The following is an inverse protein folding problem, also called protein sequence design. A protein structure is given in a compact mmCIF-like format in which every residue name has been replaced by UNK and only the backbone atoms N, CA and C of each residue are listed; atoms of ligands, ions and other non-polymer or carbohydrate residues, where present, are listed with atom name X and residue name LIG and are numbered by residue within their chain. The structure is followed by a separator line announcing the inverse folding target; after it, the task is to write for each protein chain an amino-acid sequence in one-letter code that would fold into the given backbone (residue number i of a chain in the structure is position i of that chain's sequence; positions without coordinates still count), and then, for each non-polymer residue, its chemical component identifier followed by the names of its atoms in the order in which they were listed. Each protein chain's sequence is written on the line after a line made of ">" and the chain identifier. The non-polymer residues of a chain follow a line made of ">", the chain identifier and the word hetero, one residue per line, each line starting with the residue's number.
data_IF_813810241013
#
_entry.id   IF_813810241013
#
_cell.length_a   1.000
_cell.length_b   1.000
_cell.length_c   1.000
_cell.angle_alpha   90.00
_cell.angle_beta   90.00
_cell.angle_gamma   90.00
#
_symmetry.space_group_name_H-M   'P 1'
#
loop_
_entity.id
_entity.type
_entity.pdbx_description
1 polymer ?
#
# COMPACT_ATOMS: atom_id res chain seq x y z
N UNK A 1 -14.26 -29.51 -4.84
CA UNK A 1 -15.21 -28.29 -5.27
C UNK A 1 -13.74 -27.25 -5.60
N UNK A 2 -14.33 -26.44 -6.41
CA UNK A 2 -13.11 -25.69 -7.24
C UNK A 2 -13.09 -24.43 -6.26
N UNK A 3 -12.08 -23.80 -5.73
CA UNK A 3 -11.85 -22.70 -4.81
C UNK A 3 -12.09 -21.24 -5.65
N UNK A 4 -13.45 -20.92 -6.37
CA UNK A 4 -13.70 -19.84 -6.99
C UNK A 4 -13.17 -18.49 -6.92
N UNK A 5 -12.73 -18.28 -5.86
CA UNK A 5 -12.05 -16.86 -5.52
C UNK A 5 -10.87 -17.16 -5.60
N UNK A 6 -9.83 -18.08 -5.84
CA UNK A 6 -8.65 -18.24 -6.02
C UNK A 6 -8.39 -18.39 -7.59
N UNK A 7 -9.79 -18.79 -8.36
CA UNK A 7 -9.43 -18.77 -9.78
C UNK A 7 -9.67 -17.56 -10.22
N UNK A 8 -10.58 -16.81 -9.98
CA UNK A 8 -10.92 -15.55 -10.28
C UNK A 8 -9.41 -14.72 -10.07
N UNK A 9 -8.63 -14.73 -8.80
CA UNK A 9 -7.56 -14.31 -8.25
C UNK A 9 -6.30 -14.17 -9.87
N UNK A 10 -6.55 -15.79 -9.94
CA UNK A 10 -5.14 -15.83 -10.90
C UNK A 10 -5.42 -15.75 -12.69
N UNK A 11 -7.32 -15.61 -13.10
CA UNK A 11 -7.46 -15.10 -14.07
C UNK A 11 -7.18 -13.79 -14.18
N UNK A 12 -7.47 -13.07 -12.89
CA UNK A 12 -7.14 -11.57 -13.42
C UNK A 12 -5.69 -11.15 -13.46
N UNK A 13 -4.70 -12.21 -12.77
CA UNK A 13 -3.53 -11.71 -12.77
C UNK A 13 -2.98 -12.16 -14.16
N UNK A 14 -3.55 -13.16 -14.73
CA UNK A 14 -3.16 -13.93 -16.15
C UNK A 14 -3.53 -12.93 -17.06
N UNK A 15 -4.83 -12.67 -17.19
CA UNK A 15 -5.47 -10.81 -18.00
C UNK A 15 -4.31 -9.51 -18.36
N UNK A 16 -3.94 -9.81 -16.52
CA UNK A 16 -3.11 -8.52 -17.33
C UNK A 16 -1.40 -9.06 -17.65
N UNK A 17 -0.76 -9.99 -17.62
CA UNK A 17 0.27 -10.90 -17.67
C UNK A 17 0.01 -10.62 -19.88
N UNK A 18 -1.03 -11.05 -19.97
CA UNK A 18 -1.44 -11.19 -21.79
C UNK A 18 -1.33 -9.59 -22.32
N UNK A 19 -1.93 -8.43 -21.18
CA UNK A 19 -2.24 -7.37 -21.84
C UNK A 19 -0.98 -6.81 -21.91
N UNK A 20 -0.07 -7.14 -21.05
CA UNK A 20 1.22 -6.44 -21.23
C UNK A 20 2.01 -6.96 -22.23
N UNK A 21 1.56 -8.31 -22.76
CA UNK A 21 2.25 -9.41 -24.23
C UNK A 21 1.84 -8.19 -25.00
N UNK A 22 0.73 -7.92 -25.15
CA UNK A 22 -0.09 -7.54 -26.52
C UNK A 22 0.40 -6.25 -26.56
N UNK A 23 0.75 -5.80 -25.92
CA UNK A 23 0.99 -4.26 -25.95
C UNK A 23 2.92 -4.34 -26.53
N UNK A 24 3.78 -5.61 -25.91
CA UNK A 24 5.23 -5.68 -26.48
C UNK A 24 4.78 -6.01 -28.37
N UNK A 25 3.34 -7.24 -28.52
CA UNK A 25 3.68 -7.22 -29.76
C UNK A 25 3.23 -6.23 -30.20
N UNK A 26 2.44 -5.54 -30.23
CA UNK A 26 1.83 -4.45 -30.63
C UNK A 26 2.93 -3.02 -30.96
N UNK A 27 3.99 -3.05 -30.30
CA UNK A 27 4.56 -2.53 -30.51
C UNK A 27 6.30 -2.68 -31.52
N UNK A 28 6.16 -4.01 -30.96
CA UNK A 28 7.46 -4.48 -31.96
C UNK A 28 6.69 -4.82 -33.46
N UNK A 29 5.70 -5.20 -33.54
CA UNK A 29 4.83 -5.20 -35.08
C UNK A 29 4.93 -3.28 -35.47
N UNK A 30 4.57 -2.50 -35.08
CA UNK A 30 4.69 -0.92 -35.35
C UNK A 30 6.40 -0.60 -35.62
N UNK A 31 7.17 -1.15 -34.76
CA UNK A 31 8.40 -0.64 -35.21
C UNK A 31 8.83 -1.90 -36.53
N UNK A 32 8.31 -3.12 -36.86
CA UNK A 32 8.52 -3.96 -37.84
C UNK A 32 8.05 -2.80 -39.03
N UNK A 33 6.44 -2.69 -39.05
CA UNK A 33 6.01 -1.91 -40.07
C UNK A 33 7.16 -0.39 -40.72
N UNK A 34 7.39 0.08 -39.97
CA UNK A 34 8.54 1.13 -39.82
C UNK A 34 9.33 0.97 -40.42
N UNK A 35 10.05 0.14 -40.35
CA UNK A 35 11.20 -0.38 -40.87
C UNK A 35 11.33 -1.01 -42.64
N UNK A 36 10.18 -1.29 -42.76
CA UNK A 36 9.76 -2.04 -43.98
C UNK A 36 9.32 -0.64 -44.94
N UNK A 37 8.74 0.26 -44.43
CA UNK A 37 8.32 1.65 -44.87
C UNK A 37 9.53 2.62 -45.26
N UNK A 38 10.52 2.60 -46.10
CA UNK A 38 11.64 3.52 -46.07
C UNK A 38 11.71 5.09 -46.10
N UNK A 39 12.26 5.66 -45.50
CA UNK A 39 12.62 6.92 -44.78
C UNK A 39 11.32 8.42 -45.67
N UNK A 40 10.33 8.78 -45.03
CA UNK A 40 9.56 9.77 -45.32
C UNK A 40 9.42 10.51 -43.47
N UNK A 41 9.23 11.93 -43.75
CA UNK A 41 9.48 12.73 -43.01
C UNK A 41 8.48 12.70 -41.64
N UNK A 42 8.90 13.68 -40.35
CA UNK A 42 8.59 13.93 -39.32
C UNK A 42 7.34 13.45 -39.06
N UNK A 43 7.01 12.85 -37.82
CA UNK A 43 6.18 13.51 -36.26
C UNK A 43 6.76 12.79 -35.24
N UNK A 44 7.45 14.02 -34.36
CA UNK A 44 8.10 13.81 -33.06
C UNK A 44 7.36 12.93 -31.87
N UNK A 45 7.35 11.89 -31.49
CA UNK A 45 6.93 11.64 -30.26
C UNK A 45 7.47 10.82 -29.50
N UNK A 46 8.71 11.13 -28.63
CA UNK A 46 9.86 10.37 -27.77
C UNK A 46 9.02 8.77 -27.22
N UNK A 47 9.70 7.84 -27.89
CA UNK A 47 9.56 6.50 -27.03
C UNK A 47 9.95 5.09 -27.59
N UNK A 48 10.49 5.22 -28.56
CA UNK A 48 10.88 4.00 -29.32
C UNK A 48 12.51 3.83 -28.77
N UNK A 49 12.80 3.66 -27.71
CA UNK A 49 13.96 3.27 -27.31
C UNK A 49 14.47 1.58 -27.09
N UNK A 50 13.20 0.80 -26.94
CA UNK A 50 13.37 -0.26 -26.65
C UNK A 50 12.95 -1.33 -27.01
N UNK A 51 12.45 -0.76 -29.03
CA UNK A 51 12.45 -1.43 -29.78
C UNK A 51 13.68 -1.91 -31.00
N UNK A 52 14.56 -0.76 -31.26
CA UNK A 52 14.91 -0.53 -32.09
C UNK A 52 16.36 -1.24 -31.73
N UNK A 53 16.51 -1.78 -30.91
CA UNK A 53 18.16 -2.83 -30.61
C UNK A 53 18.15 -4.22 -31.17
N UNK A 54 16.78 -4.57 -31.82
CA UNK A 54 17.02 -6.48 -32.37
C UNK A 54 17.03 -6.14 -33.91
N UNK A 55 17.75 -7.36 -34.21
CA UNK A 55 18.36 -7.02 -35.79
C UNK A 55 16.37 -8.03 -35.91
N UNK A 56 16.23 -7.86 -37.48
CA UNK A 56 15.46 -7.94 -37.97
C UNK A 56 14.69 -9.25 -37.82
N UNK A 57 15.93 -10.47 -38.14
CA UNK A 57 15.47 -11.77 -37.83
C UNK A 57 15.41 -11.80 -36.42
N UNK A 58 15.90 -11.35 -35.30
CA UNK A 58 15.70 -11.38 -33.74
C UNK A 58 14.25 -10.82 -33.41
N UNK A 59 13.60 -9.60 -34.35
CA UNK A 59 12.55 -9.24 -33.96
C UNK A 59 11.29 -9.90 -34.64
N UNK A 60 11.39 -10.82 -35.81
CA UNK A 60 10.49 -11.88 -36.36
C UNK A 60 10.23 -13.04 -35.31
N UNK A 61 11.91 -13.36 -34.68
CA UNK A 61 11.46 -14.21 -33.86
C UNK A 61 10.76 -14.21 -32.40
N UNK A 62 10.92 -12.51 -31.84
CA UNK A 62 10.40 -12.29 -30.72
C UNK A 62 8.45 -12.24 -31.18
N UNK A 63 8.25 -11.73 -32.03
CA UNK A 63 7.16 -11.79 -32.39
C UNK A 63 6.04 -13.11 -32.57
N UNK A 64 6.84 -13.52 -33.32
CA UNK A 64 6.34 -15.42 -33.16
C UNK A 64 6.30 -16.00 -31.74
N UNK A 65 7.21 -15.96 -31.01
CA UNK A 65 7.14 -15.96 -29.71
C UNK A 65 5.96 -15.65 -29.03
N UNK A 66 5.93 -14.05 -29.21
CA UNK A 66 4.73 -13.23 -28.53
C UNK A 66 3.62 -14.09 -28.64
N UNK A 67 3.60 -14.52 -30.34
CA UNK A 67 1.96 -14.88 -30.71
C UNK A 67 1.44 -15.82 -29.71
N UNK A 68 3.21 -17.13 -29.92
CA UNK A 68 2.67 -18.06 -29.34
C UNK A 68 1.89 -17.82 -27.84
N UNK A 69 2.91 -17.06 -26.72
CA UNK A 69 2.54 -17.15 -25.35
C UNK A 69 1.22 -16.37 -25.50
N UNK A 70 0.86 -15.57 -26.06
CA UNK A 70 -0.70 -14.98 -26.22
C UNK A 70 -1.65 -15.87 -26.42
N UNK A 71 -1.26 -17.05 -27.73
CA UNK A 71 -2.57 -18.25 -28.07
C UNK A 71 -2.17 -19.18 -26.56
N UNK A 72 -1.51 -19.52 -26.17
CA UNK A 72 -1.45 -20.15 -24.39
C UNK A 72 -2.08 -19.48 -23.55
N UNK A 73 -1.80 -18.04 -23.49
CA UNK A 73 -2.74 -17.30 -21.84
C UNK A 73 -4.08 -17.05 -22.76
N UNK A 74 -4.66 -17.08 -24.05
CA UNK A 74 -5.51 -17.18 -24.43
C UNK A 74 -6.35 -18.54 -23.91
N UNK A 75 -5.59 -19.85 -24.53
CA UNK A 75 -6.57 -21.28 -23.96
C UNK A 75 -6.56 -20.96 -22.31
N UNK A 76 -5.75 -20.62 -21.21
CA UNK A 76 -5.94 -20.88 -20.07
C UNK A 76 -6.84 -19.64 -19.31
N UNK A 77 -7.08 -18.43 -20.00
CA UNK A 77 -8.08 -17.38 -19.79
C UNK A 77 -9.46 -18.26 -19.92
N UNK A 78 -9.39 -18.85 -21.24
CA UNK A 78 -10.94 -19.74 -21.53
C UNK A 78 -11.11 -20.85 -20.45
N UNK A 79 -10.47 -21.26 -20.55
CA UNK A 79 -10.54 -22.53 -19.55
C UNK A 79 -10.43 -22.20 -17.85
N UNK A 80 -10.15 -20.82 -17.17
CA UNK A 80 -10.42 -20.38 -16.07
C UNK A 80 -11.85 -19.70 -16.09
N UNK A 81 -12.04 -18.91 -16.88
CA UNK A 81 -13.40 -18.14 -17.53
C UNK A 81 -14.77 -19.54 -17.62
N UNK A 82 -14.30 -21.07 -17.84
CA UNK A 82 -15.37 -22.03 -18.11
C UNK A 82 -15.22 -22.52 -16.92
N UNK A 83 -14.33 -22.15 -15.72
CA UNK A 83 -14.37 -22.95 -14.54
C UNK A 83 -15.53 -21.74 -13.34
N UNK A 84 -15.03 -20.87 -14.04
CA UNK A 84 -15.92 -19.71 -13.09
C UNK A 84 -17.33 -19.92 -13.72
N UNK A 85 -17.62 -19.91 -14.73
CA UNK A 85 -19.22 -20.22 -15.39
C UNK A 85 -19.66 -21.22 -14.57
N UNK A 86 -18.90 -22.24 -15.04
CA UNK A 86 -19.32 -23.85 -14.26
C UNK A 86 -20.26 -23.89 -12.96
N UNK A 87 -18.71 -22.82 -12.05
CA UNK A 87 -19.04 -23.00 -10.61
C UNK A 87 -20.56 -21.90 -10.50
N UNK A 88 -20.72 -20.81 -11.19
CA UNK A 88 -21.49 -20.15 -11.15
C UNK A 88 -22.84 -20.86 -11.68
N UNK A 89 -22.69 -21.55 -12.58
CA UNK A 89 -23.78 -22.18 -13.12
C UNK A 89 -24.84 -23.67 -11.59
N UNK A 90 -23.38 -24.00 -11.32
CA UNK A 90 -23.45 -24.87 -10.39
C UNK A 90 -24.73 -24.51 -9.21
N UNK A 91 -24.16 -22.81 -8.87
CA UNK A 91 -24.60 -22.31 -8.21
C UNK A 91 -27.06 -21.68 -8.31
N UNK A 92 -26.15 -21.60 -9.55
CA UNK A 92 -27.83 -20.84 -9.88
C UNK A 92 -28.47 -21.97 -9.98
N UNK A 93 -28.11 -23.14 -10.46
CA UNK A 93 -28.88 -24.69 -11.20
C UNK A 93 -29.69 -24.99 -9.50
N UNK A 94 -29.32 -24.56 -8.03
CA UNK A 94 -30.19 -24.82 -7.20
C UNK A 94 -30.89 -23.67 -6.53
N UNK A 95 -30.79 -22.89 -6.84
CA UNK A 95 -31.57 -21.60 -6.52
C UNK A 95 -32.46 -21.00 -7.59
N UNK A 96 -32.55 -22.03 -8.28
CA UNK A 96 -33.76 -21.64 -9.60
C UNK A 96 -34.89 -21.56 -9.07
N UNK A 97 -35.80 -20.55 -9.37
CA UNK A 97 -37.34 -20.52 -8.85
C UNK A 97 -38.27 -22.48 -9.78
N UNK A 98 -37.68 -22.68 -10.67
CA UNK A 98 -37.67 -23.92 -11.21
C UNK A 98 -38.05 -25.41 -10.74
N UNK A 99 -37.30 -25.30 -9.78
CA UNK A 99 -36.66 -26.83 -9.35
C UNK A 99 -37.64 -26.47 -8.06
N UNK A 100 -38.40 -25.78 -7.50
CA UNK A 100 -39.60 -25.81 -6.67
C UNK A 100 -40.82 -26.36 -7.84
N UNK A 101 -40.69 -25.85 -8.82
CA UNK A 101 -41.60 -26.20 -9.56
C UNK A 101 -42.15 -27.75 -10.17
N UNK A 102 -40.87 -28.52 -9.72
CA UNK A 102 -40.41 -30.00 -10.18
C UNK A 102 -40.69 -30.79 -9.15
N UNK A 103 -41.02 -30.38 -7.71
CA UNK A 103 -41.18 -31.16 -6.45
C UNK A 103 -42.25 -31.88 -6.71
N UNK A 104 -42.30 -33.16 -7.41
CA UNK A 104 -43.23 -34.28 -7.44
C UNK A 104 -43.75 -35.11 -7.10
N UNK A 105 -42.31 -35.74 -5.90
CA UNK A 105 -42.29 -36.24 -4.59
C UNK A 105 -41.57 -35.75 -3.54
N UNK A 106 -42.24 -36.35 -2.55
CA UNK A 106 -41.48 -36.53 -1.18
C UNK A 106 -40.13 -36.77 -1.17
N UNK A 107 -39.29 -37.70 -1.92
CA UNK A 107 -38.22 -37.48 -2.26
C UNK A 107 -37.30 -36.62 -2.66
N UNK A 108 -38.19 -35.90 -3.49
CA UNK A 108 -37.20 -34.54 -4.09
C UNK A 108 -37.27 -33.31 -3.47
N UNK A 109 -38.22 -33.21 -2.51
CA UNK A 109 -38.27 -32.18 -1.37
C UNK A 109 -37.38 -32.54 0.05
N UNK A 110 -37.25 -33.49 0.49
CA UNK A 110 -36.35 -34.02 0.63
C UNK A 110 -34.85 -33.81 0.68
N UNK A 111 -34.61 -34.35 -0.37
CA UNK A 111 -33.38 -34.13 -1.94
C UNK A 111 -33.06 -32.20 -1.43
N UNK A 112 -33.81 -31.37 -1.96
CA UNK A 112 -34.04 -30.44 -2.18
C UNK A 112 -33.45 -29.44 -0.45
N UNK A 113 -33.96 -30.27 0.17
CA UNK A 113 -34.20 -29.80 1.91
C UNK A 113 -32.95 -29.79 2.63
N UNK A 114 -32.06 -31.21 2.20
CA UNK A 114 -30.75 -31.55 2.84
C UNK A 114 -29.71 -30.87 1.68
N UNK A 115 -29.81 -30.11 0.66
CA UNK A 115 -28.97 -29.46 -0.44
C UNK A 115 -28.60 -27.88 0.45
N UNK A 116 -29.92 -27.71 0.78
CA UNK A 116 -29.73 -26.32 1.07
C UNK A 116 -29.76 -25.92 2.94
N UNK A 117 -29.92 -27.14 3.60
CA UNK A 117 -29.35 -27.04 4.86
C UNK A 117 -27.76 -27.43 5.07
N UNK A 118 -27.24 -28.20 4.01
CA UNK A 118 -25.79 -28.19 3.79
C UNK A 118 -25.05 -26.90 3.54
N UNK A 119 -26.11 -26.22 1.99
CA UNK A 119 -25.21 -25.11 1.75
C UNK A 119 -25.32 -24.15 2.52
N UNK A 120 -26.31 -23.87 3.22
CA UNK A 120 -26.52 -22.60 4.55
C UNK A 120 -25.37 -23.51 5.63
N UNK A 121 -25.82 -24.34 6.19
CA UNK A 121 -24.39 -24.85 6.41
C UNK A 121 -22.88 -24.57 6.33
N UNK A 122 -22.33 -24.51 5.12
CA UNK A 122 -20.82 -24.43 4.81
C UNK A 122 -21.08 -22.81 4.73
N UNK A 123 -22.19 -22.38 4.15
CA UNK A 123 -21.97 -20.79 4.05
C UNK A 123 -21.81 -20.10 5.40
N UNK A 124 -22.18 -21.05 6.53
CA UNK A 124 -22.36 -20.24 8.36
C UNK A 124 -20.50 -20.67 8.45
N UNK A 125 -20.56 -21.61 8.03
CA UNK A 125 -18.69 -21.72 8.70
C UNK A 125 -18.22 -21.00 7.92
N UNK A 126 -18.06 -20.15 7.17
CA UNK A 126 -16.98 -19.47 6.57
C UNK A 126 -17.13 -18.72 6.62
N UNK A 127 -18.61 -18.05 6.86
CA UNK A 127 -18.61 -16.85 7.96
C UNK A 127 -18.15 -17.03 8.96
N UNK A 128 -17.71 -17.81 9.94
CA UNK A 128 -17.09 -18.02 11.13
C UNK A 128 -15.59 -17.79 10.98
N UNK A 129 -15.36 -18.64 9.99
CA UNK A 129 -13.83 -18.49 9.51
C UNK A 129 -13.05 -16.81 9.33
N UNK A 130 -14.27 -16.36 8.63
CA UNK A 130 -13.44 -15.01 8.19
C UNK A 130 -14.04 -13.52 9.50
N UNK A 131 -15.31 -14.23 10.77
CA UNK A 131 -15.02 -13.73 11.63
C UNK A 131 -14.12 -13.46 12.72
N UNK A 132 -13.14 -14.98 12.20
CA UNK A 132 -12.12 -15.33 12.79
C UNK A 132 -11.03 -14.25 12.43
N UNK A 133 -10.72 -14.73 10.81
CA UNK A 133 -9.69 -13.18 10.46
C UNK A 133 -9.46 -12.10 10.41
N UNK A 134 -11.24 -11.29 10.76
CA UNK A 134 -11.48 -9.97 11.01
C UNK A 134 -10.87 -9.91 12.59
N UNK A 135 -11.34 -10.85 13.43
CA UNK A 135 -10.84 -10.63 14.63
C UNK A 135 -9.45 -10.06 15.14
N UNK A 136 -8.38 -11.28 14.11
CA UNK A 136 -6.91 -11.51 14.22
C UNK A 136 -6.26 -10.07 13.63
N UNK A 137 -6.90 -9.96 12.75
CA UNK A 137 -5.94 -8.62 11.68
C UNK A 137 -6.47 -7.24 12.68
N UNK A 138 -8.01 -7.09 13.07
CA UNK A 138 -7.81 -6.13 13.96
C UNK A 138 -6.85 -6.30 15.52
N UNK A 139 -6.67 -7.49 16.32
CA UNK A 139 -5.53 -7.06 16.80
C UNK A 139 -4.17 -6.46 16.66
N UNK A 140 -3.95 -7.25 15.58
CA UNK A 140 -2.89 -7.03 14.74
C UNK A 140 -2.46 -5.51 14.42
N UNK A 141 -3.61 -4.69 14.27
CA UNK A 141 -3.74 -3.65 13.84
C UNK A 141 -3.51 -2.58 15.25
N UNK A 142 -4.31 -3.14 16.41
CA UNK A 142 -4.25 -2.49 17.62
C UNK A 142 -3.05 -2.66 18.00
N UNK A 143 -2.15 -3.81 18.00
CA UNK A 143 -0.89 -3.84 18.00
C UNK A 143 -0.05 -2.77 17.17
N UNK A 144 0.12 -2.68 16.11
CA UNK A 144 0.33 -1.70 15.76
C UNK A 144 0.16 -0.58 15.39
N UNK A 145 -0.49 -0.14 15.80
CA UNK A 145 -1.24 1.07 16.37
C UNK A 145 -0.26 1.84 17.91
N UNK A 146 -0.78 0.06 18.77
CA UNK A 146 0.20 1.01 20.01
C UNK A 146 1.86 0.94 19.81
N UNK A 147 2.22 0.15 18.87
CA UNK A 147 3.92 0.61 18.28
C UNK A 147 4.01 1.79 18.03
N UNK A 148 3.38 2.46 16.91
CA UNK A 148 3.18 3.71 16.58
C UNK A 148 3.43 4.81 17.46
N UNK A 149 2.31 4.60 18.51
CA UNK A 149 2.39 5.55 19.22
C UNK A 149 3.35 6.04 20.59
N UNK A 150 3.71 4.45 20.85
CA UNK A 150 5.11 4.32 21.40
C UNK A 150 6.15 4.82 20.93
N UNK A 151 6.31 4.74 19.08
CA UNK A 151 7.26 5.23 18.47
C UNK A 151 7.43 6.98 18.90
N UNK A 152 6.23 7.16 18.35
CA UNK A 152 5.70 9.02 18.63
C UNK A 152 6.25 9.35 19.79
N UNK A 153 5.97 8.80 20.75
CA UNK A 153 6.86 9.59 22.36
C UNK A 153 8.11 9.61 22.51
N UNK A 154 8.62 8.27 21.58
CA UNK A 154 10.36 8.15 21.99
C UNK A 154 10.95 9.17 21.03
N UNK A 155 10.61 9.16 20.09
CA UNK A 155 10.72 10.25 18.99
C UNK A 155 10.75 11.50 19.32
N UNK A 156 9.07 12.44 20.42
CA UNK A 156 9.50 13.69 21.00
C UNK A 156 10.33 13.64 21.96
N UNK A 157 10.83 12.25 23.04
CA UNK A 157 11.86 12.68 24.37
C UNK A 157 13.28 12.44 22.97
N UNK A 158 13.75 11.79 21.90
CA UNK A 158 15.05 12.45 21.75
C UNK A 158 14.99 13.66 21.22
N UNK A 159 13.69 14.37 20.56
CA UNK A 159 13.96 15.48 19.90
C UNK A 159 14.49 16.54 21.17
N UNK A 160 13.64 16.51 22.38
CA UNK A 160 13.72 17.38 23.30
C UNK A 160 15.23 16.97 23.87
N UNK A 161 15.81 16.09 24.06
CA UNK A 161 17.09 15.94 24.59
C UNK A 161 18.30 16.58 23.86
N UNK A 162 17.80 16.44 22.01
CA UNK A 162 18.83 17.04 21.11
C UNK A 162 18.68 18.39 21.15
N UNK A 163 17.53 19.37 21.57
CA UNK A 163 17.20 20.41 21.36
C UNK A 163 18.12 20.95 22.93
N UNK A 164 17.80 20.44 23.82
CA UNK A 164 18.57 20.41 25.36
C UNK A 164 20.45 20.77 25.41
N UNK A 165 20.45 19.59 24.15
CA UNK A 165 21.82 19.32 23.88
C UNK A 165 22.87 20.18 23.40
N UNK A 166 22.02 20.94 22.34
CA UNK A 166 22.38 21.81 21.09
C UNK A 166 22.38 23.60 22.30
N UNK A 167 21.38 23.49 23.08
CA UNK A 167 21.42 24.87 23.92
C UNK A 167 22.43 25.02 24.63
N UNK A 168 23.01 23.71 25.32
CA UNK A 168 24.01 23.41 26.68
C UNK A 168 25.61 23.56 25.52
N UNK A 169 25.53 23.21 24.20
CA UNK A 169 26.48 23.92 23.24
C UNK A 169 26.57 25.30 22.80
N UNK A 170 25.59 25.83 22.58
CA UNK A 170 25.83 27.47 22.06
C UNK A 170 25.99 27.97 23.51
N UNK A 171 25.76 27.65 24.83
CA UNK A 171 26.04 28.17 26.08
C UNK A 171 27.54 28.10 26.30
N UNK A 172 27.96 26.46 25.71
CA UNK A 172 29.57 26.37 25.88
C UNK A 172 30.19 27.22 24.63
N UNK A 173 29.76 27.66 24.00
CA UNK A 173 30.65 28.46 22.60
C UNK A 173 30.64 29.44 22.87
N UNK A 174 29.36 30.39 23.37
CA UNK A 174 29.11 31.48 23.80
C UNK A 174 30.27 31.92 25.30
N UNK A 175 30.25 31.09 25.81
CA UNK A 175 31.25 31.43 27.31
C UNK A 175 32.47 31.46 26.63
N UNK A 176 33.01 30.32 26.02
CA UNK A 176 34.41 30.12 25.21
C UNK A 176 34.81 31.47 24.72
N UNK A 177 33.83 32.42 23.93
CA UNK A 177 33.87 33.45 23.08
C UNK A 177 34.16 34.72 24.18
N UNK A 178 33.76 34.82 24.93
CA UNK A 178 33.72 35.82 26.16
C UNK A 178 35.24 35.69 27.07
N UNK A 179 35.52 34.45 27.03
CA UNK A 179 36.97 34.01 27.33
C UNK A 179 38.03 34.76 26.72
N UNK A 180 38.16 34.05 24.90
CA UNK A 180 38.82 35.02 24.34
C UNK A 180 38.79 36.37 24.06
N UNK A 181 37.88 36.90 24.90
CA UNK A 181 37.90 38.69 24.91
C UNK A 181 38.07 39.30 25.83
N UNK A 182 38.58 38.64 26.46
CA UNK A 182 39.30 38.78 28.18
C UNK A 182 40.67 38.46 27.77
N UNK A 183 41.26 38.33 26.77
CA UNK A 183 42.65 37.50 26.58
C UNK A 183 43.33 38.62 25.44
N UNK A 184 42.76 39.83 25.47
CA UNK A 184 43.46 40.73 24.78
C UNK A 184 44.59 42.29 25.83
N UNK A 185 45.95 42.12 25.18
CA UNK A 185 46.81 42.62 26.13
C UNK A 185 46.95 44.12 26.07
N UNK A 186 46.93 44.78 26.61
CA UNK A 186 46.53 46.37 26.99
C UNK A 186 45.50 47.25 26.41
N UNK A 187 45.01 47.94 27.42
CA UNK A 187 45.60 49.24 28.24
C UNK A 187 45.05 49.58 29.44
N UNK A 188 45.78 49.62 30.51
CA UNK A 188 45.44 50.16 31.84
C UNK A 188 44.60 51.27 31.91
N UNK A 189 43.35 50.68 32.90
CA UNK A 189 42.80 52.35 33.73
C UNK A 189 42.40 51.90 34.65
N UNK A 190 42.65 51.75 36.17
CA UNK A 190 41.41 51.25 37.38
C UNK A 190 40.44 52.72 37.73
N UNK A 191 40.31 52.64 38.69
CA UNK A 191 39.25 52.13 39.65
C UNK A 191 37.60 53.07 40.21
N UNK A 192 37.24 52.15 41.26
CA UNK A 192 36.18 52.47 42.18
C UNK A 192 34.91 53.41 41.60
N UNK A 193 33.90 52.42 41.85
CA UNK A 193 32.78 52.85 43.53
C UNK A 193 31.54 51.51 43.16
N UNK A 194 31.82 51.52 44.97
CA UNK A 194 30.68 50.98 45.88
C UNK A 194 29.40 51.68 45.73
N UNK A 195 28.76 50.75 45.88
CA UNK A 195 27.14 50.91 46.54
C UNK A 195 26.26 49.54 47.07
N UNK A 196 26.47 48.78 47.70
CA UNK A 196 25.48 48.39 48.45
C UNK A 196 24.02 49.29 48.80
N UNK A 197 22.96 48.23 48.47
CA UNK A 197 21.69 49.05 49.42
C UNK A 197 20.74 47.52 49.10
N UNK A 198 20.54 46.83 50.25
CA UNK A 198 19.54 45.51 50.48
C UNK A 198 18.18 46.26 50.63
N UNK A 199 17.38 45.41 51.40
CA UNK A 199 16.12 45.35 51.94
C UNK A 199 14.88 44.94 50.79
N UNK A 200 14.54 44.37 49.82
CA UNK A 200 13.39 43.09 50.57
C UNK A 200 11.81 43.96 51.54
N UNK A 201 10.74 43.41 50.28
CA UNK A 201 9.85 43.50 51.45
C UNK A 201 8.47 42.77 50.54
N UNK A 202 8.29 41.88 51.41
CA UNK A 202 6.51 41.33 50.97
C UNK A 202 5.82 40.81 49.83
N UNK A 203 5.88 39.25 50.03
CA UNK A 203 4.82 38.39 49.66
C UNK A 203 3.12 39.37 50.19
N UNK A 204 2.22 38.76 48.88
CA UNK A 204 0.82 37.72 48.85
C UNK A 204 -0.04 38.43 48.29
N UNK A 205 -0.77 37.34 47.24
CA UNK A 205 -2.56 37.27 47.52
C UNK A 205 -2.68 35.95 46.15
N UNK A 206 -2.84 34.93 46.13
CA UNK A 206 -3.90 33.94 45.78
C UNK A 206 -5.11 34.58 45.78
N UNK A 207 -5.83 34.67 44.58
CA UNK A 207 -7.23 34.41 44.78
C UNK A 207 -7.24 33.35 43.48
N UNK A 208 -8.38 32.24 43.19
CA UNK A 208 -9.13 31.26 42.83
C UNK A 208 -9.93 32.09 42.54
N UNK A 209 -10.43 32.00 41.42
CA UNK A 209 -11.71 32.14 41.22
C UNK A 209 -12.44 30.76 39.82
N UNK A 210 -13.18 30.98 39.46
CA UNK A 210 -14.25 29.83 39.21
C UNK A 210 -15.37 30.05 38.16
N UNK A 211 -15.96 29.38 37.17
CA UNK A 211 -17.05 29.55 36.55
C UNK A 211 -17.17 30.57 35.41
N UNK A 212 -18.18 29.54 34.42
CA UNK A 212 -19.24 30.06 33.52
C UNK A 212 -18.38 30.85 32.25
N UNK A 213 -18.37 30.18 30.90
CA UNK A 213 -19.88 29.25 29.95
C UNK A 213 -19.17 28.13 29.28
#
# INVERSE_FOLDING_TARGET
>A
MVNVHEVRFEYEKQSQVRAALAEELAVLKQVDELDSKGPSPSRGKNGCARGSSLSPNARVARISSLEHMLGISSNSLVAMASQLSEAEERERAFTNRGRWNQLRSMGDAKNLLQYMFNSLGDSRCQLWEKDIEIREMKEQLKELVGLLRQSELQRKEVENELKLREQAVAIALATSATKQLKYSPGIVNGPARESAAVIDDTARTITNEKVSS
#
